data_IF_148909177606
#
_entry.id   IF_148909177606
#
_cell.length_a   1.000
_cell.length_b   1.000
_cell.length_c   1.000
_cell.angle_alpha   90.00
_cell.angle_beta   90.00
_cell.angle_gamma   90.00
#
_symmetry.space_group_name_H-M   'P 1'
#
loop_
_entity.id
_entity.type
_entity.pdbx_description
1 polymer ?
#
# COMPACT_ATOMS: atom_id res chain seq x y z
N UNK A 1 -63.68 0.45 -38.84
CA UNK A 1 -62.52 0.28 -38.34
C UNK A 1 -62.28 1.31 -37.38
N UNK A 2 -62.10 1.12 -36.02
CA UNK A 2 -62.79 1.93 -34.64
C UNK A 2 -61.64 2.52 -34.06
N UNK A 3 -61.82 3.73 -34.68
CA UNK A 3 -60.60 5.01 -34.35
C UNK A 3 -60.68 4.55 -32.57
N UNK A 4 -61.39 4.25 -31.58
CA UNK A 4 -60.92 4.49 -30.14
C UNK A 4 -59.70 3.06 -29.80
N UNK A 5 -59.34 1.98 -30.73
CA UNK A 5 -58.53 0.85 -30.70
C UNK A 5 -57.44 1.50 -31.48
N UNK A 6 -57.34 2.16 -32.54
CA UNK A 6 -56.05 2.51 -32.98
C UNK A 6 -55.49 3.56 -32.00
N UNK A 7 -56.29 4.34 -31.91
CA UNK A 7 -55.36 5.80 -30.39
C UNK A 7 -54.93 4.71 -29.26
N UNK A 8 -55.80 4.00 -29.00
CA UNK A 8 -55.11 3.21 -27.57
C UNK A 8 -53.96 2.33 -27.57
N UNK A 9 -53.57 1.80 -29.03
CA UNK A 9 -52.84 1.00 -29.65
C UNK A 9 -51.27 2.16 -29.42
N UNK A 10 -51.96 3.20 -30.24
CA UNK A 10 -50.98 4.03 -30.47
C UNK A 10 -49.80 4.82 -28.86
N UNK A 11 -51.08 4.95 -28.26
CA UNK A 11 -50.44 5.22 -26.67
C UNK A 11 -50.15 4.27 -25.86
N UNK A 12 -50.11 2.50 -26.05
CA UNK A 12 -49.33 1.60 -25.34
C UNK A 12 -47.53 1.74 -26.22
N UNK A 13 -47.86 1.92 -27.57
CA UNK A 13 -46.41 1.89 -28.09
C UNK A 13 -45.64 2.92 -28.04
N UNK A 14 -46.40 4.35 -28.10
CA UNK A 14 -45.36 5.54 -26.74
C UNK A 14 -44.79 5.22 -26.31
N UNK A 15 -46.15 4.78 -25.34
CA UNK A 15 -45.36 4.51 -23.62
C UNK A 15 -43.84 3.63 -23.53
N UNK A 16 -44.15 2.44 -24.82
CA UNK A 16 -43.14 1.02 -24.30
C UNK A 16 -41.75 1.72 -24.93
N UNK A 17 -41.78 2.34 -26.27
CA UNK A 17 -40.88 3.00 -26.52
C UNK A 17 -40.33 4.27 -25.90
N UNK A 18 -40.91 5.70 -25.03
CA UNK A 18 -40.47 6.31 -23.82
C UNK A 18 -39.90 5.26 -22.76
N UNK A 19 -40.58 4.20 -22.33
CA UNK A 19 -39.99 3.34 -21.49
C UNK A 19 -38.09 2.58 -21.77
N UNK A 20 -38.16 2.32 -22.80
CA UNK A 20 -37.32 1.92 -23.34
C UNK A 20 -36.48 2.65 -23.50
N UNK A 21 -36.46 4.19 -23.68
CA UNK A 21 -35.61 5.25 -24.27
C UNK A 21 -35.02 5.51 -22.81
N UNK A 22 -35.98 5.58 -21.71
CA UNK A 22 -35.43 5.91 -20.25
C UNK A 22 -34.26 4.76 -19.66
N UNK A 23 -34.98 3.69 -19.86
CA UNK A 23 -33.78 2.38 -19.75
C UNK A 23 -32.48 2.72 -20.49
N UNK A 24 -32.66 2.61 -22.08
CA UNK A 24 -31.12 2.87 -22.51
C UNK A 24 -30.45 4.00 -22.07
N UNK A 25 -30.96 5.18 -21.93
CA UNK A 25 -29.99 6.14 -20.83
C UNK A 25 -29.92 6.23 -19.86
N UNK A 26 -30.78 5.66 -18.58
CA UNK A 26 -30.21 4.89 -17.64
C UNK A 26 -29.01 4.12 -17.46
N UNK A 27 -29.34 2.73 -18.18
CA UNK A 27 -28.13 2.24 -18.71
C UNK A 27 -26.53 3.09 -19.00
N UNK A 28 -26.81 3.58 -19.89
CA UNK A 28 -25.63 4.42 -20.89
C UNK A 28 -25.34 5.34 -19.91
N UNK A 29 -26.03 6.19 -19.07
CA UNK A 29 -25.88 7.18 -17.56
C UNK A 29 -24.38 6.29 -16.98
N UNK A 30 -25.50 4.90 -16.64
CA UNK A 30 -24.76 4.21 -15.25
C UNK A 30 -23.34 3.91 -15.99
N UNK A 31 -23.05 3.31 -17.13
CA UNK A 31 -22.11 3.16 -17.57
C UNK A 31 -20.75 4.36 -17.78
N UNK A 32 -21.25 5.20 -18.26
CA UNK A 32 -20.60 6.12 -18.48
C UNK A 32 -20.03 6.86 -17.15
N UNK A 33 -20.85 7.20 -16.08
CA UNK A 33 -20.43 6.90 -14.41
C UNK A 33 -19.63 6.26 -14.42
N UNK A 34 -19.23 5.44 -14.37
CA UNK A 34 -18.86 4.10 -13.75
C UNK A 34 -17.58 3.71 -14.76
N UNK A 35 -17.37 4.06 -16.23
CA UNK A 35 -16.08 4.21 -16.87
C UNK A 35 -15.62 5.90 -16.32
N UNK A 36 -16.38 7.03 -16.40
CA UNK A 36 -15.54 8.14 -15.40
C UNK A 36 -14.84 7.84 -13.96
N UNK A 37 -15.75 6.96 -13.72
CA UNK A 37 -15.03 6.93 -11.97
C UNK A 37 -14.23 5.99 -11.97
N UNK A 38 -13.75 4.89 -13.35
CA UNK A 38 -12.69 4.17 -13.71
C UNK A 38 -11.66 4.65 -14.57
N UNK A 39 -11.97 5.65 -15.00
CA UNK A 39 -10.70 6.58 -16.07
C UNK A 39 -10.56 7.68 -14.83
N UNK A 40 -10.83 7.92 -13.94
CA UNK A 40 -10.30 8.88 -13.02
C UNK A 40 -9.67 8.20 -11.84
N UNK A 41 -10.14 7.15 -11.77
CA UNK A 41 -8.99 6.33 -11.12
C UNK A 41 -7.67 5.94 -11.63
N UNK A 42 -7.55 5.93 -12.74
CA UNK A 42 -6.87 5.29 -13.78
C UNK A 42 -5.43 6.64 -14.03
N UNK A 43 -6.49 7.57 -14.48
CA UNK A 43 -5.61 9.00 -14.43
C UNK A 43 -5.22 9.51 -12.96
N UNK A 44 -5.99 9.11 -12.19
CA UNK A 44 -5.26 9.57 -11.06
C UNK A 44 -3.27 8.20 -11.12
N UNK A 45 -3.70 7.55 -11.05
CA UNK A 45 -2.21 6.24 -11.29
C UNK A 45 -1.35 6.90 -12.08
N UNK A 46 -2.06 7.63 -13.44
CA UNK A 46 -0.82 8.22 -14.59
C UNK A 46 -0.62 9.10 -14.59
N UNK A 47 -0.92 10.07 -13.76
CA UNK A 47 -0.38 11.67 -14.13
C UNK A 47 0.96 12.25 -13.09
N UNK A 48 1.30 11.21 -11.82
CA UNK A 48 2.05 11.79 -10.77
C UNK A 48 3.80 11.69 -10.60
N UNK A 49 4.07 11.73 -12.37
CA UNK A 49 5.65 11.37 -11.96
C UNK A 49 6.22 12.16 -13.24
N UNK A 50 7.25 13.30 -12.22
CA UNK A 50 8.02 13.81 -13.03
C UNK A 50 9.52 13.46 -12.21
N UNK A 51 10.56 13.16 -12.98
CA UNK A 51 11.59 12.80 -12.42
C UNK A 51 12.56 13.65 -12.32
N UNK A 52 13.15 13.80 -11.29
CA UNK A 52 14.03 15.32 -10.75
C UNK A 52 15.63 14.96 -10.08
N UNK A 53 15.76 13.18 -9.69
CA UNK A 53 17.30 13.31 -8.47
C UNK A 53 17.43 11.83 -9.47
N UNK A 54 18.71 11.66 -9.31
CA UNK A 54 19.65 10.04 -9.23
C UNK A 54 19.78 10.33 -7.96
N UNK A 55 19.82 9.28 -7.30
CA UNK A 55 20.49 9.36 -5.70
C UNK A 55 21.48 8.70 -5.28
N UNK A 56 22.21 8.83 -4.27
CA UNK A 56 23.62 8.39 -3.63
C UNK A 56 23.04 7.59 -1.97
N UNK A 57 24.35 7.38 -1.62
CA UNK A 57 24.20 6.49 -0.10
C UNK A 57 23.52 7.36 0.80
N UNK A 58 23.09 6.44 1.94
CA UNK A 58 22.75 6.89 2.60
C UNK A 58 22.81 8.01 3.39
N UNK A 59 23.56 8.68 3.92
CA UNK A 59 23.96 10.59 4.98
C UNK A 59 23.43 10.56 5.56
N UNK A 60 24.07 9.55 6.72
CA UNK A 60 23.20 10.42 8.60
C UNK A 60 23.92 11.79 9.29
N UNK A 61 25.17 12.29 8.75
CA UNK A 61 26.42 12.94 9.49
C UNK A 61 25.81 14.36 10.03
N UNK A 62 24.08 14.87 9.65
CA UNK A 62 23.04 16.00 10.39
C UNK A 62 22.12 15.42 10.85
N UNK A 63 22.35 14.75 12.26
CA UNK A 63 21.06 15.21 13.36
C UNK A 63 21.29 15.94 14.49
N UNK A 64 20.31 16.44 14.92
CA UNK A 64 20.26 17.62 16.47
C UNK A 64 20.13 17.23 17.27
N UNK A 65 21.04 16.74 18.59
CA UNK A 65 21.45 15.77 19.96
C UNK A 65 20.26 16.48 21.10
N UNK A 66 19.29 15.92 20.94
CA UNK A 66 18.72 15.90 22.71
C UNK A 66 18.23 14.97 22.66
N UNK A 67 18.32 14.11 23.62
CA UNK A 67 17.87 12.30 24.46
C UNK A 67 16.54 12.10 25.18
N UNK A 68 15.86 11.28 25.32
CA UNK A 68 15.49 11.39 26.49
C UNK A 68 15.46 9.55 26.25
N UNK A 69 15.90 8.72 27.72
CA UNK A 69 16.60 7.91 28.00
C UNK A 69 14.85 6.68 28.61
N UNK A 70 15.00 5.34 28.09
CA UNK A 70 13.78 4.46 28.01
C UNK A 70 13.69 4.15 29.37
N UNK A 71 12.49 3.81 29.98
CA UNK A 71 11.46 3.48 30.76
C UNK A 71 11.22 1.68 30.54
N UNK A 72 11.19 0.90 30.99
CA UNK A 72 11.10 -0.83 30.86
C UNK A 72 9.31 -0.71 31.59
N UNK A 73 8.46 -1.46 30.73
CA UNK A 73 7.69 -2.25 30.75
C UNK A 73 6.83 -3.02 29.20
N UNK A 74 5.92 -3.76 30.03
CA UNK A 74 6.56 -5.27 29.32
C UNK A 74 6.40 -6.39 27.48
N UNK A 75 6.78 -7.76 27.93
CA UNK A 75 7.12 -8.66 26.83
C UNK A 75 5.84 -8.44 25.89
N UNK A 76 5.82 -8.30 24.84
CA UNK A 76 4.79 -8.26 23.35
C UNK A 76 5.86 -9.10 22.31
N UNK A 77 5.63 -10.24 22.28
CA UNK A 77 6.21 -10.73 20.95
C UNK A 77 7.23 -9.93 20.29
N UNK A 78 8.51 -9.70 20.39
CA UNK A 78 9.20 -8.47 19.76
C UNK A 78 9.49 -8.79 18.57
N UNK A 79 8.96 -7.50 17.93
CA UNK A 79 9.79 -7.74 15.92
C UNK A 79 11.32 -7.29 16.11
N UNK A 80 12.20 -8.10 15.41
CA UNK A 80 13.40 -7.79 15.39
C UNK A 80 13.82 -6.75 15.34
N UNK A 81 14.65 -6.48 16.82
CA UNK A 81 15.12 -5.26 16.65
C UNK A 81 16.55 -5.17 15.75
N UNK A 82 16.78 -4.92 14.71
CA UNK A 82 18.00 -4.84 13.75
C UNK A 82 18.78 -3.45 14.34
N UNK A 83 19.61 -3.69 14.91
CA UNK A 83 20.40 -2.66 15.39
C UNK A 83 21.66 -2.37 14.96
N UNK A 84 22.43 -1.82 13.68
CA UNK A 84 23.81 -1.83 13.32
C UNK A 84 23.61 -0.59 11.85
N UNK A 85 24.70 -1.20 11.15
CA UNK A 85 24.56 -0.61 9.62
C UNK A 85 23.77 -0.98 8.97
N UNK A 86 23.20 -0.21 8.21
CA UNK A 86 22.10 -0.90 6.84
C UNK A 86 23.10 -2.01 6.34
N UNK A 87 22.54 -3.33 5.80
CA UNK A 87 23.54 -4.44 5.65
C UNK A 87 23.72 -4.19 4.34
N UNK A 88 24.64 -4.04 3.43
CA UNK A 88 25.05 -4.30 2.26
C UNK A 88 25.21 -5.71 1.30
N UNK A 89 25.07 -5.59 0.13
CA UNK A 89 25.48 -6.81 -0.32
C UNK A 89 24.86 -7.07 -1.97
N UNK A 90 25.35 -8.32 -2.63
CA UNK A 90 25.36 -8.55 -4.15
C UNK A 90 24.19 -9.61 -3.69
N UNK A 91 23.71 -10.27 -4.55
CA UNK A 91 22.69 -10.83 -5.25
C UNK A 91 22.21 -12.22 -3.72
N UNK A 92 20.97 -11.70 -3.83
CA UNK A 92 20.49 -12.73 -2.95
C UNK A 92 19.23 -13.35 -3.44
N UNK A 93 19.12 -14.91 -3.14
CA UNK A 93 17.90 -15.74 -4.16
C UNK A 93 16.55 -15.31 -3.20
N UNK A 94 15.84 -15.39 -4.32
CA UNK A 94 14.11 -15.18 -3.97
C UNK A 94 13.85 -15.71 -2.33
N UNK A 95 14.09 -16.93 -1.85
CA UNK A 95 13.76 -17.51 -0.98
C UNK A 95 14.52 -16.72 0.39
N UNK A 96 15.58 -16.08 0.22
CA UNK A 96 16.03 -15.34 1.33
C UNK A 96 15.17 -14.02 1.98
N UNK A 97 15.64 -14.06 3.54
CA UNK A 97 14.88 -13.17 3.96
C UNK A 97 14.83 -11.82 3.93
N UNK A 98 15.70 -11.21 2.95
CA UNK A 98 16.08 -10.19 2.38
C UNK A 98 15.59 -9.59 1.24
N UNK A 99 15.28 -8.70 0.63
CA UNK A 99 15.37 -7.90 -0.79
C UNK A 99 16.58 -7.28 -0.62
N UNK A 100 16.97 -7.96 -2.05
CA UNK A 100 17.75 -7.04 -2.58
C UNK A 100 17.89 -5.69 -3.37
N UNK A 101 18.07 -4.80 -2.93
CA UNK A 101 17.88 -3.37 -3.46
C UNK A 101 19.02 -2.64 -4.57
N UNK A 102 19.35 -2.77 -5.76
CA UNK A 102 19.69 -1.67 -6.05
C UNK A 102 19.33 -0.49 -7.10
N UNK A 103 19.80 0.65 -6.34
CA UNK A 103 19.11 1.76 -7.19
C UNK A 103 19.43 2.43 -8.45
N UNK A 104 20.48 1.86 -8.44
CA UNK A 104 21.73 1.95 -10.12
C UNK A 104 20.93 0.98 -11.24
N UNK A 105 20.79 -0.50 -11.07
CA UNK A 105 20.42 -1.21 -11.35
C UNK A 105 19.24 -1.64 -10.95
N UNK A 106 17.86 -1.82 -10.90
CA UNK A 106 16.69 -2.73 -10.23
C UNK A 106 16.84 -4.52 -10.84
N UNK A 107 17.75 -4.56 -12.02
CA UNK A 107 18.35 -6.11 -12.23
C UNK A 107 19.58 -6.61 -11.60
N UNK A 108 19.73 -5.55 -11.19
CA UNK A 108 21.52 -5.90 -10.78
C UNK A 108 22.02 -5.45 -9.14
N UNK A 109 21.64 -6.51 -8.90
CA UNK A 109 22.44 -6.72 -7.56
C UNK A 109 23.43 -7.39 -7.46
N UNK A 110 24.40 -7.51 -8.15
CA UNK A 110 25.31 -7.91 -8.67
C UNK A 110 26.50 -7.38 -7.92
N UNK A 111 26.58 -5.91 -7.42
CA UNK A 111 27.47 -5.94 -6.87
C UNK A 111 27.40 -5.21 -5.22
N UNK A 112 28.36 -4.47 -4.44
CA UNK A 112 28.71 -4.74 -2.87
C UNK A 112 27.33 -2.97 -2.21
N UNK A 113 27.13 -2.40 -3.32
CA UNK A 113 26.52 -1.21 -3.02
C UNK A 113 24.91 -1.21 -3.46
N UNK A 114 24.82 -2.57 -3.51
CA UNK A 114 22.94 -2.67 -3.27
C UNK A 114 22.66 -3.09 -1.72
N UNK A 115 21.56 -2.43 -1.35
CA UNK A 115 20.69 -2.37 -0.07
C UNK A 115 19.99 -4.09 0.37
N UNK A 116 20.41 -4.66 1.05
CA UNK A 116 19.58 -5.52 1.40
C UNK A 116 18.65 -4.90 2.90
N UNK A 117 17.46 -5.45 2.28
CA UNK A 117 16.35 -4.54 3.29
C UNK A 117 15.66 -6.18 3.99
N UNK A 118 15.55 -5.97 4.86
CA UNK A 118 15.20 -7.59 5.77
C UNK A 118 13.34 -8.12 5.59
N UNK A 119 13.31 -8.56 5.41
CA UNK A 119 11.45 -8.96 5.08
C UNK A 119 11.33 -8.54 6.58
N UNK A 120 10.20 -8.26 6.86
CA UNK A 120 9.36 -7.61 7.96
C UNK A 120 8.68 -9.30 8.50
N UNK A 121 9.13 -9.32 10.20
CA UNK A 121 8.40 -10.65 10.16
C UNK A 121 7.11 -10.24 11.88
N UNK A 122 6.28 -11.33 12.29
CA UNK A 122 5.30 -10.64 13.37
C UNK A 122 4.32 -10.18 12.54
N UNK A 123 3.81 -9.08 13.41
CA UNK A 123 2.59 -8.21 12.74
C UNK A 123 1.21 -9.13 13.13
N UNK A 124 0.28 -8.59 13.06
CA UNK A 124 -0.97 -9.49 13.28
C UNK A 124 -1.46 -10.68 12.78
N UNK A 125 -1.56 -11.73 13.74
CA UNK A 125 -1.75 -13.07 12.89
C UNK A 125 -3.43 -13.24 12.61
N UNK A 126 -4.25 -13.35 11.66
CA UNK A 126 -5.06 -14.17 11.17
C UNK A 126 -5.39 -15.71 11.05
N UNK A 127 -6.36 -16.34 10.74
CA UNK A 127 -6.25 -17.62 10.26
C UNK A 127 -5.31 -18.45 9.54
N UNK A 128 -4.98 -17.64 8.40
CA UNK A 128 -4.29 -17.69 7.27
C UNK A 128 -2.70 -17.19 7.56
N UNK A 129 -2.11 -16.85 8.38
CA UNK A 129 -0.75 -16.62 8.46
C UNK A 129 -0.91 -15.15 8.71
N UNK A 130 0.07 -14.20 8.89
CA UNK A 130 0.05 -12.73 9.08
C UNK A 130 0.11 -12.04 8.46
N UNK A 131 -0.50 -10.87 7.84
CA UNK A 131 -0.42 -10.23 6.80
C UNK A 131 0.62 -9.53 6.44
N UNK A 132 2.00 -9.56 7.04
CA UNK A 132 2.89 -8.93 6.26
C UNK A 132 3.34 -10.25 5.73
N UNK A 133 3.69 -11.49 6.08
CA UNK A 133 3.72 -12.80 5.21
C UNK A 133 2.77 -12.81 4.14
N UNK A 134 1.39 -12.93 4.02
CA UNK A 134 0.99 -12.84 2.49
C UNK A 134 1.49 -11.29 1.82
N UNK A 135 1.68 -10.18 2.35
CA UNK A 135 2.13 -9.31 1.99
C UNK A 135 3.44 -9.54 0.93
N UNK A 136 4.41 -9.83 1.80
CA UNK A 136 5.42 -11.00 0.85
C UNK A 136 5.65 -11.98 -0.54
N UNK A 137 4.62 -12.48 0.34
CA UNK A 137 3.55 -13.20 -0.95
C UNK A 137 3.31 -12.37 -2.44
N UNK A 138 2.52 -11.27 -1.96
CA UNK A 138 1.78 -10.87 -3.16
C UNK A 138 2.82 -9.84 -3.94
N UNK A 139 4.35 -9.41 -2.95
CA UNK A 139 4.98 -8.94 -3.45
C UNK A 139 5.95 -10.13 -4.42
N UNK A 140 5.93 -11.19 -4.26
CA UNK A 140 7.20 -11.53 -5.03
C UNK A 140 6.10 -12.34 -6.25
N UNK A 141 4.91 -11.77 -6.70
CA UNK A 141 4.09 -12.60 -7.69
C UNK A 141 3.60 -11.01 -8.24
N UNK A 142 4.47 -10.05 -7.98
CA UNK A 142 4.38 -8.67 -8.71
C UNK A 142 5.69 -8.70 -9.91
N UNK A 143 5.85 -8.27 -10.48
CA UNK A 143 6.51 -7.96 -11.60
C UNK A 143 7.37 -7.29 -11.30
N UNK A 144 8.83 -8.36 -11.42
CA UNK A 144 10.01 -7.89 -10.65
C UNK A 144 11.26 -6.86 -11.74
N UNK A 145 10.85 -6.81 -12.56
CA UNK A 145 11.93 -6.20 -13.68
C UNK A 145 11.21 -5.30 -14.63
N UNK A 146 9.74 -4.53 -14.46
CA UNK A 146 9.69 -3.90 -15.40
C UNK A 146 9.15 -2.53 -14.60
N UNK A 147 10.38 -1.22 -15.42
CA UNK A 147 10.06 0.38 -15.01
C UNK A 147 8.91 0.36 -15.44
N UNK A 148 7.63 0.41 -15.09
CA UNK A 148 7.22 0.38 -16.50
C UNK A 148 4.83 0.52 -15.22
N UNK A 149 4.89 0.23 -14.28
CA UNK A 149 3.61 -0.23 -13.41
C UNK A 149 3.60 -1.21 -13.29
N UNK A 150 3.62 -2.12 -12.13
CA UNK A 150 3.78 -3.38 -11.74
C UNK A 150 2.01 -4.02 -12.13
N UNK A 151 1.01 -3.87 -12.91
CA UNK A 151 -0.06 -3.93 -12.69
C UNK A 151 -0.98 -4.89 -12.80
N UNK A 152 0.07 -6.05 -12.82
CA UNK A 152 -0.72 -7.68 -12.88
C UNK A 152 0.05 -8.18 -11.32
N UNK A 153 -0.99 -8.99 -11.08
CA UNK A 153 -0.08 -10.53 -9.69
C UNK A 153 -0.48 -11.23 -10.72
N UNK A 154 0.82 -11.83 -10.94
CA UNK A 154 1.04 -13.03 -11.93
C UNK A 154 2.33 -14.05 -11.16
N UNK A 155 2.23 -15.37 -10.84
CA UNK A 155 1.11 -16.00 -10.69
C UNK A 155 0.36 -15.15 -9.79
N UNK A 156 -1.52 -15.63 -9.48
CA UNK A 156 -2.11 -15.79 -8.35
C UNK A 156 -1.54 -15.81 -7.49
N UNK A 157 -1.99 -15.06 -5.67
CA UNK A 157 -1.58 -15.62 -4.69
C UNK A 157 -2.60 -16.25 -4.14
N UNK A 158 -2.54 -17.60 -3.67
CA UNK A 158 -3.34 -18.18 -2.18
C UNK A 158 -2.84 -18.73 -1.25
N UNK A 159 -4.20 -19.00 -0.15
CA UNK A 159 -3.74 -19.23 1.02
C UNK A 159 -5.05 -20.16 1.49
N UNK A 160 -4.84 -20.57 2.59
CA UNK A 160 -6.14 -21.01 2.91
C UNK A 160 -7.66 -20.53 3.02
N UNK A 161 -7.22 -19.16 3.51
CA UNK A 161 -8.79 -18.05 3.47
C UNK A 161 -8.93 -17.38 1.75
N UNK A 162 -8.33 -17.92 0.92
CA UNK A 162 -9.09 -17.69 -0.89
C UNK A 162 -7.70 -17.54 -1.39
N UNK A 163 -7.91 -16.75 -2.66
CA UNK A 163 -6.89 -16.68 -3.73
C UNK A 163 -7.23 -14.95 -4.14
N UNK A 164 -6.21 -14.11 -4.63
CA UNK A 164 -6.28 -13.11 -4.73
C UNK A 164 -7.19 -13.14 -6.43
N UNK A 165 -6.68 -14.66 -7.08
CA UNK A 165 -7.29 -14.65 -8.79
C UNK A 165 -6.40 -14.02 -9.76
N UNK A 166 -6.15 -14.39 -10.81
CA UNK A 166 -5.42 -13.62 -11.64
C UNK A 166 -5.64 -12.05 -11.97
N UNK A 167 -4.98 -11.19 -11.74
CA UNK A 167 -5.22 -10.12 -12.19
C UNK A 167 -4.54 -9.73 -13.57
N UNK A 168 -5.27 -9.05 -14.72
CA UNK A 168 -5.19 -8.82 -15.58
C UNK A 168 -5.83 -7.40 -15.93
N UNK A 169 -5.38 -6.15 -16.13
CA UNK A 169 -6.22 -5.03 -16.30
C UNK A 169 -7.58 -4.35 -15.31
N UNK A 170 -7.56 -3.16 -15.11
CA UNK A 170 -6.58 -2.43 -15.53
C UNK A 170 -5.47 -2.68 -14.72
N UNK A 171 -5.17 -2.09 -13.14
CA UNK A 171 -4.23 -1.98 -12.59
C UNK A 171 -4.34 -3.04 -11.08
N UNK A 172 -3.37 -3.21 -11.42
CA UNK A 172 -2.94 -4.02 -9.37
C UNK A 172 -2.90 -3.02 -8.40
N UNK A 173 -3.33 -2.33 -7.93
CA UNK A 173 -3.39 -0.64 -7.36
C UNK A 173 -3.30 -0.96 -6.04
N UNK A 174 -2.23 -0.21 -5.06
CA UNK A 174 -1.95 -0.04 -3.84
C UNK A 174 -2.72 -0.01 -2.64
N UNK A 175 -4.48 -0.06 -3.05
CA UNK A 175 -5.20 -0.52 -2.14
C UNK A 175 -5.68 -1.91 -2.38
N UNK A 176 -5.88 -2.35 -3.58
CA UNK A 176 -6.18 -4.08 -3.76
C UNK A 176 -4.89 -4.65 -3.20
N UNK A 177 -3.70 -4.42 -3.08
CA UNK A 177 -2.56 -5.05 -2.14
C UNK A 177 -2.82 -5.01 -0.84
N UNK A 178 -3.24 -3.81 -0.27
CA UNK A 178 -3.83 -4.06 1.12
C UNK A 178 -4.60 -4.87 1.29
N UNK A 179 -5.87 -4.86 0.52
CA UNK A 179 -6.89 -5.49 0.93
C UNK A 179 -6.63 -7.43 1.00
N UNK A 180 -5.67 -7.45 -0.10
CA UNK A 180 -5.21 -8.83 -0.51
C UNK A 180 -4.48 -9.24 1.01
N UNK A 181 -3.80 -8.36 1.22
CA UNK A 181 -2.78 -8.89 2.06
C UNK A 181 -3.49 -9.46 3.82
N UNK A 182 -4.60 -8.36 3.60
CA UNK A 182 -5.42 -8.81 4.66
C UNK A 182 -6.77 -9.99 4.69
N UNK A 183 -6.52 -10.24 3.53
CA UNK A 183 -8.02 -11.23 3.16
C UNK A 183 -7.17 -12.71 3.04
N UNK A 184 -5.86 -12.83 2.46
CA UNK A 184 -5.37 -13.63 2.22
C UNK A 184 -4.63 -14.39 3.77
N UNK A 185 -4.90 -13.26 5.02
CA UNK A 185 -4.32 -13.76 6.15
C UNK A 185 -5.75 -14.02 7.10
N UNK A 186 -6.49 -13.74 6.39
CA UNK A 186 -8.32 -14.17 7.11
C UNK A 186 -9.26 -13.34 7.55
N UNK A 187 -8.68 -11.96 7.16
CA UNK A 187 -9.33 -10.51 7.79
C UNK A 187 -10.17 -10.44 5.93
N UNK A 188 -11.50 -10.59 6.22
CA UNK A 188 -12.27 -10.80 5.29
C UNK A 188 -12.98 -8.94 5.28
N UNK A 189 -13.10 -8.28 6.31
CA UNK A 189 -13.94 -7.10 6.41
C UNK A 189 -13.45 -5.97 5.41
N UNK A 190 -12.16 -6.38 4.39
CA UNK A 190 -11.76 -5.33 3.49
C UNK A 190 -12.09 -5.67 2.40
N UNK A 191 -12.90 -5.18 0.77
CA UNK A 191 -13.17 -5.60 -0.06
C UNK A 191 -13.02 -4.87 -1.38
N UNK A 192 -12.60 -5.61 -2.43
CA UNK A 192 -12.50 -4.52 -3.72
C UNK A 192 -13.59 -4.05 -4.33
N UNK A 193 -14.91 -4.49 -3.59
CA UNK A 193 -16.52 -4.34 -3.92
C UNK A 193 -16.64 -2.57 -3.80
N UNK A 194 -16.32 -2.66 -2.43
CA UNK A 194 -16.67 -1.46 -1.43
C UNK A 194 -15.63 -0.13 -1.94
N UNK A 195 -16.70 0.74 -2.44
CA UNK A 195 -15.68 2.42 -2.67
C UNK A 195 -15.08 2.94 -1.94
N UNK A 196 -15.63 2.77 -0.57
CA UNK A 196 -14.60 3.33 0.61
C UNK A 196 -13.00 3.13 1.03
N UNK A 197 -13.21 1.23 0.41
CA UNK A 197 -12.08 0.37 1.03
C UNK A 197 -11.08 0.85 -0.52
N UNK A 198 -11.59 0.86 -2.19
CA UNK A 198 -10.63 0.62 -3.07
C UNK A 198 -9.94 2.55 -3.27
N UNK A 199 -10.82 3.26 -2.89
CA UNK A 199 -9.83 4.94 -2.94
C UNK A 199 -9.04 4.79 -1.61
N UNK A 200 -8.39 5.27 -1.99
CA UNK A 200 -6.79 5.63 -0.84
C UNK A 200 -7.44 6.54 0.31
N UNK A 201 -7.85 7.87 -0.30
CA UNK A 201 -8.32 8.61 0.99
C UNK A 201 -9.25 8.06 1.98
N UNK A 202 -10.50 7.81 0.93
CA UNK A 202 -11.35 7.58 1.46
C UNK A 202 -10.97 6.00 2.65
N UNK A 203 -10.45 5.33 1.92
CA UNK A 203 -9.64 3.51 2.85
C UNK A 203 -8.83 4.69 4.25
N UNK A 204 -8.04 5.41 4.17
CA UNK A 204 -7.68 6.23 5.36
C UNK A 204 -9.05 6.74 6.30
N UNK A 205 -9.27 7.21 5.53
CA UNK A 205 -10.59 7.85 6.31
C UNK A 205 -11.65 6.49 7.17
N UNK A 206 -11.60 5.28 6.63
CA UNK A 206 -12.21 4.17 7.06
C UNK A 206 -11.78 4.14 8.02
N UNK A 207 -10.00 4.11 8.09
CA UNK A 207 -9.22 3.61 9.21
C UNK A 207 -9.55 4.36 10.51
N UNK A 208 -9.39 5.89 10.19
CA UNK A 208 -9.46 6.89 11.26
C UNK A 208 -10.89 7.07 11.88
N UNK A 209 -12.24 6.16 11.28
CA UNK A 209 -13.32 6.02 12.48
C UNK A 209 -13.32 4.72 13.52
N UNK A 210 -11.85 4.14 13.39
CA UNK A 210 -11.56 3.08 14.17
C UNK A 210 -12.76 1.86 13.77
N UNK A 211 -12.96 1.13 12.81
CA UNK A 211 -14.06 -0.02 12.75
C UNK A 211 -13.65 -0.64 13.34
N UNK A 212 -14.90 -1.86 13.92
CA UNK A 212 -14.06 -2.63 15.25
C UNK A 212 -13.87 -3.76 14.43
N UNK A 213 -12.33 -3.82 15.40
CA UNK A 213 -11.56 -4.65 15.43
C UNK A 213 -10.18 -3.90 14.53
N UNK A 214 -10.53 -2.84 14.39
CA UNK A 214 -8.71 -2.15 13.60
C UNK A 214 -9.08 -0.57 14.60
N UNK A 215 -7.90 -0.08 14.51
CA UNK A 215 -7.12 0.93 14.96
C UNK A 215 -6.10 2.04 13.99
N UNK A 216 -6.51 3.14 13.93
CA UNK A 216 -5.51 4.38 13.15
C UNK A 216 -4.76 4.74 14.43
N UNK A 217 -3.53 4.86 13.75
CA UNK A 217 -2.29 5.27 14.72
C UNK A 217 -2.17 6.14 14.06
N UNK A 218 -2.07 8.00 14.42
CA UNK A 218 -1.61 9.09 13.71
C UNK A 218 -0.13 8.89 13.73
N UNK A 219 0.67 9.55 12.36
CA UNK A 219 1.30 9.30 12.35
C UNK A 219 2.18 10.74 13.68
N UNK A 220 3.62 9.98 14.34
CA UNK A 220 3.99 10.76 15.01
C UNK A 220 5.84 10.07 15.15
N UNK A 221 6.59 10.77 15.95
CA UNK A 221 8.24 10.15 15.91
C UNK A 221 8.06 9.04 16.89
N UNK A 222 6.93 9.26 18.03
CA UNK A 222 6.77 8.44 18.74
C UNK A 222 5.99 7.26 18.71
N UNK A 223 5.18 7.07 17.75
CA UNK A 223 4.86 5.74 16.92
C UNK A 223 6.20 4.91 16.34
N UNK A 224 7.40 5.68 15.82
CA UNK A 224 8.20 4.81 15.05
C UNK A 224 9.57 4.46 16.82
N UNK A 225 9.35 4.85 17.75
CA UNK A 225 9.82 4.57 18.89
C UNK A 225 9.34 3.88 19.40
N UNK A 226 7.80 3.09 19.90
CA UNK A 226 7.19 2.64 20.17
C UNK A 226 6.98 1.33 19.69
N UNK A 227 6.91 1.59 18.58
CA UNK A 227 8.01 0.33 17.39
C UNK A 227 8.76 -0.20 17.41
N UNK A 228 10.09 0.86 17.49
CA UNK A 228 11.45 -0.19 17.86
C UNK A 228 11.82 -0.41 19.25
N UNK A 229 10.79 -0.08 20.33
CA UNK A 229 10.61 -0.62 21.60
C UNK A 229 9.40 -1.73 21.71
N UNK A 230 8.81 -1.77 20.97
CA UNK A 230 7.99 -3.04 21.23
C UNK A 230 6.81 -2.46 21.51
N UNK A 231 6.71 -1.67 22.25
CA UNK A 231 5.48 -0.95 22.60
C UNK A 231 4.55 -1.28 21.85
N UNK A 232 4.63 -0.76 20.88
CA UNK A 232 3.89 -0.89 19.75
C UNK A 232 3.96 -1.98 18.40
N UNK A 233 3.70 -3.14 18.04
CA UNK A 233 3.90 -3.30 16.44
C UNK A 233 3.01 -2.63 15.39
N UNK A 234 4.28 -1.93 14.52
CA UNK A 234 3.66 -1.48 12.90
C UNK A 234 3.59 -2.42 11.66
N UNK A 235 4.48 -3.48 11.96
CA UNK A 235 4.88 -4.58 11.31
C UNK A 235 3.40 -5.41 10.62
N UNK A 236 3.33 -5.20 9.59
CA UNK A 236 1.84 -5.40 8.89
C UNK A 236 1.01 -4.36 8.89
N UNK A 237 0.75 -3.41 9.52
CA UNK A 237 -0.05 -2.27 9.27
C UNK A 237 0.06 -1.43 8.29
N UNK A 238 -1.24 -1.23 7.84
CA UNK A 238 -1.17 -0.05 6.54
C UNK A 238 -0.17 1.02 6.96
N UNK A 239 0.12 1.46 6.01
CA UNK A 239 1.40 2.84 6.21
C UNK A 239 0.33 3.52 5.31
N UNK A 240 -0.49 4.55 5.23
CA UNK A 240 -0.35 6.01 4.54
C UNK A 240 0.09 7.37 4.45
N UNK A 241 0.76 7.39 3.06
CA UNK A 241 1.66 8.43 2.43
C UNK A 241 1.14 9.28 1.72
N UNK A 242 0.82 10.52 1.95
CA UNK A 242 0.15 11.82 1.62
C UNK A 242 1.25 11.92 0.58
N UNK A 243 0.83 12.81 -0.80
CA UNK A 243 0.93 12.49 -2.12
C UNK A 243 1.41 14.31 -2.43
N UNK A 244 0.59 15.10 -1.72
CA UNK A 244 0.31 16.39 -1.89
C UNK A 244 -0.87 16.45 -2.50
N UNK A 245 -1.48 17.99 -2.28
CA UNK A 245 -3.21 17.86 -3.28
C UNK A 245 -4.03 16.99 -2.86
N UNK A 246 -3.72 16.53 -1.37
CA UNK A 246 -4.99 15.56 -0.66
C UNK A 246 -4.84 14.35 -0.95
N UNK A 247 -4.04 13.66 -1.78
CA UNK A 247 -3.70 12.27 -2.50
C UNK A 247 -3.40 11.49 -1.51
N UNK A 248 -3.69 10.41 -1.31
CA UNK A 248 -3.01 9.54 -0.25
C UNK A 248 -2.76 8.12 -0.86
N UNK A 249 -1.54 7.30 -0.34
CA UNK A 249 -0.88 6.10 -1.03
C UNK A 249 -0.82 5.32 0.20
N UNK A 250 -1.46 4.27 0.12
CA UNK A 250 -1.24 3.49 1.18
C UNK A 250 -0.17 2.09 0.80
N UNK A 251 0.68 2.04 1.45
CA UNK A 251 1.37 0.48 1.41
C UNK A 251 1.06 -0.49 2.72
N UNK A 252 1.99 -1.56 2.81
CA UNK A 252 2.26 -2.33 4.11
C UNK A 252 3.66 -2.23 4.65
N UNK A 253 3.30 -1.55 6.32
CA UNK A 253 4.63 -1.55 6.51
C UNK A 253 5.56 -2.65 6.69
N UNK A 254 6.66 -2.50 6.65
CA UNK A 254 7.48 -3.76 6.15
C UNK A 254 8.23 -3.84 7.69
N UNK A 255 9.69 -3.06 7.81
CA UNK A 255 10.23 -2.84 8.98
C UNK A 255 10.33 -1.69 8.68
N UNK A 256 10.91 -1.28 10.31
CA UNK A 256 12.19 0.00 10.47
C UNK A 256 13.63 -0.52 11.27
N UNK A 257 14.73 -0.16 10.16
CA UNK A 257 15.71 -0.64 10.97
C UNK A 257 16.73 0.54 11.47
N UNK A 258 16.80 0.36 12.53
CA UNK A 258 17.46 1.42 13.92
C UNK A 258 18.91 1.31 13.17
N UNK A 259 19.69 2.52 13.03
CA UNK A 259 21.07 2.71 12.64
C UNK A 259 21.64 2.77 13.60
N UNK A 260 21.20 3.73 14.89
CA UNK A 260 21.71 4.47 16.05
C UNK A 260 20.78 5.08 17.10
N UNK A 261 21.36 5.24 18.45
CA UNK A 261 20.31 5.27 19.70
C UNK A 261 19.33 6.79 19.74
N UNK A 262 19.69 7.41 18.37
CA UNK A 262 18.97 8.81 17.95
C UNK A 262 18.07 8.57 16.82
N UNK A 263 17.41 7.39 17.11
CA UNK A 263 16.36 6.64 16.07
C UNK A 263 16.86 6.98 14.63
N UNK A 264 17.94 7.66 14.01
CA UNK A 264 18.29 7.37 12.71
C UNK A 264 17.79 5.92 12.23
N UNK A 265 17.69 5.65 10.70
CA UNK A 265 17.31 4.31 10.69
C UNK A 265 16.68 4.31 9.23
N UNK A 266 16.00 3.53 8.49
CA UNK A 266 14.94 3.61 7.62
C UNK A 266 14.12 2.52 7.75
N UNK A 267 13.00 2.96 7.30
CA UNK A 267 11.43 2.74 7.41
C UNK A 267 11.39 1.71 5.77
N UNK A 268 10.73 0.81 5.69
CA UNK A 268 10.42 0.30 3.98
C UNK A 268 9.04 -0.04 4.54
N UNK A 269 8.38 -0.16 3.56
CA UNK A 269 6.92 -0.03 3.13
C UNK A 269 6.99 -1.01 1.58
N UNK A 270 5.87 -2.47 1.87
CA UNK A 270 5.71 -2.87 0.50
C UNK A 270 4.23 -2.27 -0.10
N UNK A 271 4.83 -2.32 -1.39
CA UNK A 271 3.46 -1.79 -2.26
C UNK A 271 3.32 -1.98 -3.68
N UNK A 272 2.22 -1.59 -4.31
CA UNK A 272 1.98 -2.23 -5.36
C UNK A 272 1.55 -0.56 -6.51
N UNK A 273 1.27 -0.49 -7.55
CA UNK A 273 1.20 1.03 -8.49
C UNK A 273 1.74 1.54 -7.86
N UNK A 274 3.03 1.09 -7.60
CA UNK A 274 4.36 2.26 -7.67
C UNK A 274 5.62 1.81 -8.26
N UNK A 275 6.54 2.71 -9.12
CA UNK A 275 7.69 2.07 -9.45
C UNK A 275 8.49 1.02 -8.70
N UNK A 276 8.76 0.89 -7.66
CA UNK A 276 9.20 -0.09 -6.78
C UNK A 276 8.17 -0.90 -6.15
N UNK A 277 8.08 -1.95 -5.89
CA UNK A 277 7.62 -2.85 -4.76
C UNK A 277 7.88 -2.59 -3.29
N UNK A 278 9.32 -2.13 -2.87
CA UNK A 278 9.46 -1.82 -1.82
C UNK A 278 10.36 -0.59 -1.72
N UNK A 279 9.24 0.45 -0.91
CA UNK A 279 9.85 1.82 -0.71
C UNK A 279 10.67 1.70 1.00
N UNK A 280 11.32 2.90 0.48
CA UNK A 280 12.53 3.25 2.03
C UNK A 280 12.38 4.55 2.04
N UNK A 281 11.90 5.01 2.89
CA UNK A 281 12.14 5.98 4.07
C UNK A 281 13.39 6.51 4.96
N UNK A 282 13.83 7.80 4.94
CA UNK A 282 14.86 7.98 5.73
C UNK A 282 14.32 8.22 7.49
N UNK A 283 14.69 7.80 8.04
CA UNK A 283 14.07 7.99 9.54
C UNK A 283 15.71 9.17 10.19
N UNK A 284 15.25 10.10 10.49
CA UNK A 284 15.83 11.26 11.14
C UNK A 284 15.55 11.54 12.66
N UNK A 285 16.57 11.44 13.71
CA UNK A 285 15.75 11.74 14.63
C UNK A 285 14.46 11.33 15.27
N UNK A 286 14.19 9.55 15.08
CA UNK A 286 12.87 9.35 14.84
C UNK A 286 11.79 9.84 13.87
N UNK A 287 11.74 10.64 13.32
CA UNK A 287 11.24 11.37 12.26
C UNK A 287 11.39 11.06 10.86
N UNK A 288 10.72 10.42 10.20
CA UNK A 288 10.15 9.88 8.98
C UNK A 288 10.27 10.92 7.89
N UNK A 289 11.42 11.18 7.28
CA UNK A 289 11.78 12.31 6.72
C UNK A 289 10.96 12.81 5.00
N UNK A 290 10.12 13.80 4.63
CA UNK A 290 9.94 14.35 3.89
C UNK A 290 9.85 13.77 2.28
N UNK A 291 11.17 13.46 2.57
CA UNK A 291 12.45 13.10 0.88
C UNK A 291 11.98 11.70 0.96
N UNK A 292 11.51 10.98 0.00
CA UNK A 292 11.43 9.66 -0.41
C UNK A 292 13.05 9.96 -1.33
N UNK A 293 13.49 8.40 -0.89
CA UNK A 293 14.57 7.93 -1.94
C UNK A 293 14.35 7.50 -3.27
N UNK A 294 12.94 7.23 -3.45
CA UNK A 294 12.64 6.73 -4.67
C UNK A 294 11.70 6.98 -5.14
N UNK A 295 10.42 8.46 -5.09
CA UNK A 295 10.17 8.98 -5.52
C UNK A 295 9.21 9.68 -4.95
N UNK A 296 8.60 10.73 -5.70
CA UNK A 296 7.23 12.14 -5.33
C UNK A 296 7.31 12.83 -4.30
N UNK A 297 7.39 14.05 -4.54
CA UNK A 297 7.14 14.68 -2.95
C UNK A 297 6.22 14.25 -2.22
N UNK A 298 6.92 13.71 -1.10
CA UNK A 298 5.68 12.62 0.12
C UNK A 298 5.55 14.60 0.78
N UNK A 299 4.32 14.64 0.95
CA UNK A 299 4.05 15.72 2.22
C UNK A 299 3.94 15.47 3.32
N UNK A 300 4.23 13.66 3.72
CA UNK A 300 4.31 13.42 4.72
C UNK A 300 3.14 11.98 5.18
N UNK A 301 3.94 11.42 6.09
CA UNK A 301 3.03 10.08 6.55
C UNK A 301 1.60 10.49 7.29
N UNK A 302 0.63 10.31 7.22
CA UNK A 302 -0.38 10.29 7.51
C UNK A 302 -0.73 9.97 9.07
N UNK A 303 -0.35 8.28 8.92
CA UNK A 303 -0.64 7.12 10.03
C UNK A 303 -0.42 5.57 9.66
N UNK A 304 -0.78 4.87 10.46
CA UNK A 304 -1.15 3.62 9.96
C UNK A 304 -2.22 3.08 10.90
N UNK A 305 -2.84 2.14 9.94
CA UNK A 305 -3.77 1.50 10.06
C UNK A 305 -3.64 0.15 10.25
N UNK A 306 -3.92 -0.60 11.89
CA UNK A 306 -3.64 -2.04 12.20
C UNK A 306 -4.79 -2.49 12.65
N UNK A 307 -4.94 -3.49 12.23
CA UNK A 307 -5.80 -4.94 13.19
C UNK A 307 -5.61 -4.49 14.38
N UNK A 308 -6.58 -5.09 15.15
CA UNK A 308 -6.30 -5.06 16.48
C UNK A 308 -6.18 -6.21 17.42
#
# INVERSE_FOLDING_TARGET
MDKNKYQRKLTIELLYHLALGIVVTGVGLMTVVLGVTLSTLNASAQTWFEPTQKQGTFDFTQAPTSVPKPSSAPKVTKPPQITGPLPTGGAVPPTADVYCIDDEDPDGCDDQTAFHVPKGVGGISGTCGTVISQSHKLVNSLPQFLKGMRDSLNPAVSSNCGSTGPYSSPNYISTFFVIDSYNLAGYNELSKNNASHVNAADMLNWWKTNPPGYKFIPYSPTAIQQHASGQQDLTGCVMFINLGSGRVHPGIFNIYQQVNSNGDGVVSMLQSGARYFLDRFIVAGWAIQNTPQHQTVISGVAGFGCKQ
#
